data_IF_916755222972
#
_entry.id   IF_916755222972
#
_cell.length_a   1.000
_cell.length_b   1.000
_cell.length_c   1.000
_cell.angle_alpha   90.00
_cell.angle_beta   90.00
_cell.angle_gamma   90.00
#
_symmetry.space_group_name_H-M   'P 1'
#
loop_
_entity.id
_entity.type
_entity.pdbx_description
1 polymer ?
#
# COMPACT_ATOMS: atom_id res chain seq x y z
N UNK A 1 29.27 16.67 -30.69
CA UNK A 1 29.05 17.51 -29.24
C UNK A 1 28.24 18.38 -29.05
N UNK A 2 27.22 18.27 -27.99
CA UNK A 2 26.86 17.40 -27.02
C UNK A 2 25.60 17.12 -26.59
N UNK A 3 24.91 15.40 -26.76
CA UNK A 3 23.62 15.26 -26.29
C UNK A 3 23.83 15.19 -24.64
N UNK A 4 23.31 16.49 -24.59
CA UNK A 4 22.72 16.12 -22.91
C UNK A 4 22.04 15.24 -22.49
N UNK A 5 22.32 13.99 -21.98
CA UNK A 5 21.13 13.08 -21.56
C UNK A 5 20.85 12.93 -19.72
N UNK A 6 19.68 13.35 -19.89
CA UNK A 6 19.29 13.77 -18.90
C UNK A 6 18.45 12.46 -18.69
N UNK A 7 19.03 11.37 -18.26
CA UNK A 7 18.17 10.18 -17.91
C UNK A 7 17.38 10.55 -16.68
N UNK A 8 15.79 10.60 -16.98
CA UNK A 8 14.84 11.06 -16.28
C UNK A 8 14.28 9.52 -15.15
N UNK A 9 14.96 9.68 -14.36
CA UNK A 9 15.01 8.09 -13.56
C UNK A 9 13.28 7.19 -13.64
N UNK A 10 13.25 5.90 -14.06
CA UNK A 10 11.85 5.36 -13.91
C UNK A 10 10.89 5.66 -13.24
N UNK A 11 9.74 6.31 -13.75
CA UNK A 11 8.42 6.65 -12.88
C UNK A 11 7.85 5.40 -12.71
N UNK A 12 7.37 5.13 -11.48
CA UNK A 12 6.61 4.07 -10.90
C UNK A 12 4.97 4.16 -12.18
N UNK A 13 5.20 3.20 -12.97
CA UNK A 13 3.83 3.57 -13.23
C UNK A 13 2.69 2.91 -12.65
N UNK A 14 1.63 3.42 -12.36
CA UNK A 14 0.40 3.22 -11.83
C UNK A 14 0.09 1.65 -12.79
N UNK A 15 -0.57 0.92 -12.11
CA UNK A 15 -1.14 -0.07 -13.01
C UNK A 15 -2.73 0.33 -13.12
N UNK A 16 -3.52 -0.32 -14.31
CA UNK A 16 -4.79 -0.20 -14.44
C UNK A 16 -5.63 -0.10 -13.54
N UNK A 17 -5.55 -0.44 -12.50
CA UNK A 17 -6.35 -0.63 -11.26
C UNK A 17 -6.87 0.35 -10.39
N UNK A 18 -8.37 0.62 -9.87
CA UNK A 18 -8.21 1.64 -9.61
C UNK A 18 -7.71 1.74 -7.91
N UNK A 19 -7.68 0.85 -7.17
CA UNK A 19 -7.22 0.35 -5.95
C UNK A 19 -5.83 0.99 -5.62
N UNK A 20 -5.14 0.67 -6.44
CA UNK A 20 -3.65 1.45 -6.87
C UNK A 20 -3.65 2.99 -6.61
N UNK A 21 -4.69 3.45 -7.66
CA UNK A 21 -5.10 5.52 -7.64
C UNK A 21 -5.75 5.65 -5.83
N UNK A 22 -6.70 5.10 -5.32
CA UNK A 22 -6.51 4.81 -4.14
C UNK A 22 -5.81 4.69 -2.93
N UNK A 23 -4.82 3.69 -3.07
CA UNK A 23 -3.72 3.38 -2.10
C UNK A 23 -3.01 4.74 -2.39
N UNK A 24 -2.42 5.19 -3.94
CA UNK A 24 -1.99 6.64 -3.77
C UNK A 24 -2.21 7.63 -3.07
N UNK A 25 -3.84 7.80 -3.07
CA UNK A 25 -4.41 9.13 -2.38
C UNK A 25 -4.59 8.99 -0.70
N UNK A 26 -4.78 7.85 -0.49
CA UNK A 26 -5.03 7.45 0.90
C UNK A 26 -3.47 7.30 1.79
N UNK A 27 -2.63 6.29 1.35
CA UNK A 27 -1.85 6.19 2.12
C UNK A 27 -0.95 7.24 2.04
N UNK A 28 -0.05 7.17 2.68
CA UNK A 28 1.81 7.96 2.82
C UNK A 28 2.63 7.28 1.61
N UNK A 29 3.32 7.97 1.42
CA UNK A 29 4.44 7.42 0.58
C UNK A 29 5.16 5.64 0.52
N UNK A 30 5.43 5.79 1.74
CA UNK A 30 6.46 4.69 2.31
C UNK A 30 5.29 3.62 1.60
N UNK A 31 4.16 3.50 2.40
CA UNK A 31 3.25 2.63 2.37
C UNK A 31 2.73 2.04 0.58
N UNK A 32 2.67 3.25 0.54
CA UNK A 32 2.26 3.16 -1.32
C UNK A 32 2.91 2.63 -2.18
N UNK A 33 4.23 2.40 -1.77
CA UNK A 33 5.13 2.09 -2.40
C UNK A 33 5.43 0.26 -2.01
N UNK A 34 5.34 -0.22 -0.67
CA UNK A 34 5.18 -1.03 -0.23
C UNK A 34 3.70 -2.03 -0.97
N UNK A 35 2.34 -1.12 -1.03
CA UNK A 35 1.68 -1.17 -1.86
C UNK A 35 1.60 -2.18 -3.08
N UNK A 36 2.17 -0.84 -3.55
CA UNK A 36 2.54 -1.40 -5.38
C UNK A 36 3.31 -2.83 -5.33
N UNK A 37 4.55 -2.64 -4.69
CA UNK A 37 5.33 -3.96 -4.77
C UNK A 37 4.00 -5.25 -3.87
N UNK A 38 2.67 -5.35 -3.27
CA UNK A 38 2.13 -6.18 -3.46
C UNK A 38 1.03 -6.34 -4.67
N UNK A 39 0.92 -5.64 -5.53
CA UNK A 39 0.11 -5.49 -6.72
C UNK A 39 0.72 -6.30 -8.00
N UNK A 40 2.26 -5.89 -7.68
CA UNK A 40 3.24 -6.39 -8.86
C UNK A 40 3.33 -7.91 -8.45
N UNK A 41 3.27 -8.58 -7.52
CA UNK A 41 3.36 -9.74 -6.45
C UNK A 41 1.78 -10.63 -7.37
N UNK A 42 0.70 -9.72 -7.09
CA UNK A 42 -0.46 -10.67 -7.71
C UNK A 42 -0.23 -11.61 -9.15
N UNK A 43 1.07 -11.34 -9.67
CA UNK A 43 1.12 -11.52 -11.00
C UNK A 43 1.50 -13.01 -10.79
N UNK A 44 2.11 -13.43 -9.47
CA UNK A 44 2.58 -14.44 -9.38
C UNK A 44 1.92 -15.60 -8.99
N UNK A 45 0.48 -14.77 -8.88
CA UNK A 45 -0.82 -16.15 -8.06
C UNK A 45 -1.50 -16.08 -9.12
N UNK A 46 -2.27 -17.48 -8.93
CA UNK A 46 -3.48 -17.53 -9.55
C UNK A 46 -4.83 -17.91 -8.33
N UNK A 47 -5.93 -17.98 -9.06
CA UNK A 47 -7.27 -17.60 -8.43
C UNK A 47 -8.48 -18.62 -9.07
N UNK A 48 -8.43 -19.24 -8.24
CA UNK A 48 -9.92 -20.63 -8.72
C UNK A 48 -11.32 -20.17 -7.57
N UNK A 49 -12.47 -19.91 -8.42
CA UNK A 49 -13.24 -19.55 -7.86
C UNK A 49 -14.02 -20.88 -7.28
N UNK A 50 -14.69 -21.12 -6.10
CA UNK A 50 -15.01 -22.54 -5.26
C UNK A 50 -16.43 -22.17 -5.53
N UNK A 51 -16.60 -20.94 -4.88
CA UNK A 51 -18.08 -20.76 -4.87
C UNK A 51 -18.28 -18.85 -4.90
N UNK A 52 -19.15 -18.76 -6.25
CA UNK A 52 -19.48 -17.77 -6.85
C UNK A 52 -19.65 -16.53 -5.61
N UNK A 53 -18.47 -15.41 -6.35
CA UNK A 53 -18.54 -14.58 -5.28
C UNK A 53 -18.36 -14.54 -3.68
N UNK A 54 -17.77 -15.99 -3.32
CA UNK A 54 -17.99 -16.12 -2.00
C UNK A 54 -16.30 -16.47 -1.31
N UNK A 55 -16.10 -17.71 -2.27
CA UNK A 55 -14.99 -18.21 -1.85
C UNK A 55 -14.16 -18.68 -2.85
N UNK A 56 -12.76 -18.29 -2.98
CA UNK A 56 -11.83 -18.27 -3.47
C UNK A 56 -10.57 -19.06 -2.98
N UNK A 57 -10.01 -19.66 -3.74
CA UNK A 57 -8.65 -20.51 -3.18
C UNK A 57 -7.33 -19.71 -4.51
N UNK A 58 -6.52 -19.23 -3.35
CA UNK A 58 -5.14 -18.25 -3.78
C UNK A 58 -4.07 -19.37 -3.90
N UNK A 59 -3.37 -19.50 -5.21
CA UNK A 59 -2.09 -20.25 -4.87
C UNK A 59 -1.20 -19.71 -5.80
N UNK A 60 0.30 -20.02 -5.64
CA UNK A 60 1.36 -19.43 -6.53
C UNK A 60 1.19 -20.34 -7.86
N UNK A 61 0.97 -19.81 -9.05
CA UNK A 61 2.03 -20.56 -10.17
C UNK A 61 2.44 -21.67 -10.45
N UNK A 62 2.82 -22.63 -11.63
CA UNK A 62 3.59 -23.61 -11.44
C UNK A 62 5.36 -22.94 -11.48
N UNK A 63 5.15 -22.20 -12.32
CA UNK A 63 6.74 -21.28 -12.67
C UNK A 63 7.03 -20.84 -11.25
N UNK A 64 6.38 -20.72 -10.14
CA UNK A 64 6.48 -19.35 -9.44
C UNK A 64 6.41 -20.65 -7.60
N UNK A 65 6.17 -22.18 -8.06
CA UNK A 65 6.36 -23.00 -7.03
C UNK A 65 7.56 -24.20 -7.06
N UNK A 66 8.49 -24.05 -8.58
CA UNK A 66 9.52 -25.19 -8.45
C UNK A 66 10.08 -25.16 -7.85
N UNK A 67 10.84 -24.74 -6.46
CA UNK A 67 11.40 -24.78 -5.58
C UNK A 67 10.28 -24.95 -4.27
N UNK A 68 9.33 -25.40 -4.24
CA UNK A 68 8.14 -25.59 -3.46
C UNK A 68 8.32 -27.17 -3.05
N UNK A 69 8.68 -27.60 -1.57
CA UNK A 69 8.13 -29.24 -1.91
C UNK A 69 7.16 -29.11 -1.18
N UNK A 70 6.29 -27.98 -0.83
CA UNK A 70 4.96 -28.18 -0.83
C UNK A 70 3.90 -26.76 -0.91
N UNK A 71 3.47 -26.65 -1.89
CA UNK A 71 3.13 -25.47 -2.64
C UNK A 71 1.62 -25.36 -1.80
N UNK A 72 1.82 -23.74 -1.11
CA UNK A 72 0.42 -23.03 -0.09
C UNK A 72 -0.88 -22.98 -0.98
N UNK A 73 -1.55 -23.28 -0.49
CA UNK A 73 -3.12 -22.95 -0.96
C UNK A 73 -3.46 -21.14 0.20
N UNK A 74 -3.81 -20.66 -0.03
CA UNK A 74 -4.93 -19.67 0.70
C UNK A 74 -6.37 -19.41 0.34
N UNK A 75 -7.27 -19.57 1.51
CA UNK A 75 -8.29 -19.41 1.29
C UNK A 75 -8.63 -18.08 1.61
N UNK A 76 -9.60 -17.30 0.53
CA UNK A 76 -10.31 -16.04 0.96
C UNK A 76 -11.62 -15.52 0.44
N UNK A 77 -12.27 -15.61 1.49
CA UNK A 77 -13.85 -15.48 1.74
C UNK A 77 -14.38 -14.28 1.21
N UNK A 78 -14.98 -13.99 0.98
CA UNK A 78 -15.76 -12.47 0.41
C UNK A 78 -17.35 -12.86 0.54
N UNK A 79 -17.51 -11.27 1.35
CA UNK A 79 -19.14 -11.39 1.84
C UNK A 79 -19.18 -10.01 0.90
N UNK A 80 -20.17 -10.00 -0.10
CA UNK A 80 -20.26 -9.11 -0.98
C UNK A 80 -21.39 -7.89 -0.76
N UNK A 81 -22.34 -8.15 0.07
CA UNK A 81 -23.38 -7.71 1.07
C UNK A 81 -22.30 -6.26 1.37
N UNK A 82 -21.31 -6.76 2.51
CA UNK A 82 -20.52 -5.92 3.48
C UNK A 82 -19.24 -5.53 2.63
N UNK A 83 -18.94 -5.23 1.65
CA UNK A 83 -17.92 -5.49 0.78
C UNK A 83 -16.46 -6.21 1.47
N UNK A 84 -16.65 -7.07 2.05
CA UNK A 84 -15.66 -7.92 3.31
C UNK A 84 -15.34 -8.83 2.69
N UNK A 85 -13.55 -8.62 2.45
CA UNK A 85 -12.35 -9.87 1.95
C UNK A 85 -11.32 -10.22 3.36
N UNK A 86 -11.53 -11.30 3.79
CA UNK A 86 -11.09 -12.11 4.45
C UNK A 86 -10.21 -13.28 4.19
N UNK A 87 -8.62 -13.07 4.73
CA UNK A 87 -8.00 -14.42 4.24
C UNK A 87 -7.40 -14.83 5.33
N UNK A 88 -6.74 -16.18 4.90
CA UNK A 88 -6.46 -17.03 6.29
C UNK A 88 -4.83 -16.54 6.44
N UNK A 89 -4.29 -15.99 5.76
CA UNK A 89 -3.27 -15.38 6.18
C UNK A 89 -2.83 -14.36 7.39
N UNK A 90 -4.30 -13.76 7.52
CA UNK A 90 -4.82 -12.87 8.60
C UNK A 90 -3.89 -11.64 8.41
N UNK A 91 -2.92 -11.30 7.10
CA UNK A 91 -1.95 -10.11 6.78
C UNK A 91 -3.04 -8.63 7.14
N UNK A 92 -3.80 -8.80 6.90
CA UNK A 92 -4.94 -7.20 6.83
C UNK A 92 -4.95 -7.26 8.81
N UNK A 93 -5.23 -8.13 9.74
CA UNK A 93 -5.46 -8.16 10.86
C UNK A 93 -3.94 -7.81 11.78
N UNK A 94 -2.96 -8.09 11.13
CA UNK A 94 -2.05 -8.15 11.67
C UNK A 94 -1.23 -6.64 11.41
N UNK A 95 -1.31 -6.21 10.05
CA UNK A 95 -0.42 -4.92 9.52
C UNK A 95 -1.43 -4.12 8.99
N UNK A 96 -2.51 -4.04 8.66
CA UNK A 96 -3.29 -3.17 8.72
C UNK A 96 -3.26 -2.98 6.69
N UNK A 97 -2.16 -3.87 6.09
CA UNK A 97 -2.72 -3.59 4.73
C UNK A 97 -2.99 -4.71 3.90
N UNK A 98 -3.99 -4.91 3.34
CA UNK A 98 -4.48 -6.06 1.73
C UNK A 98 -3.39 -6.83 1.55
N UNK A 99 -3.37 -8.36 1.83
CA UNK A 99 -2.79 -9.13 1.59
C UNK A 99 -2.71 -9.12 0.21
N UNK A 100 -1.90 -9.88 -0.75
CA UNK A 100 -1.57 -10.30 -1.92
C UNK A 100 -2.72 -11.11 -2.88
N UNK A 101 -3.29 -11.84 -1.69
CA UNK A 101 -4.30 -13.09 -1.70
C UNK A 101 -5.42 -12.30 -1.91
N UNK A 102 -5.61 -11.49 -1.22
CA UNK A 102 -7.62 -10.36 -1.33
C UNK A 102 -6.88 -9.87 -3.04
N UNK A 103 -6.08 -9.00 -2.82
CA UNK A 103 -6.02 -8.08 -3.97
C UNK A 103 -5.66 -9.22 -5.41
N UNK A 104 -5.16 -10.24 -5.01
CA UNK A 104 -5.54 -11.60 -6.67
C UNK A 104 -6.80 -11.73 -6.63
N UNK A 105 -7.56 -12.13 -5.71
CA UNK A 105 -9.20 -12.30 -5.61
C UNK A 105 -9.56 -11.41 -6.04
N UNK A 106 -9.72 -10.30 -6.09
CA UNK A 106 -10.06 -8.55 -6.55
C UNK A 106 -10.63 -8.41 -8.01
N UNK A 107 -8.66 -8.61 -8.53
CA UNK A 107 -8.28 -9.28 -9.65
C UNK A 107 -9.23 -9.49 -10.64
N UNK A 108 -9.56 -11.21 -9.71
CA UNK A 108 -10.13 -12.09 -10.36
C UNK A 108 -11.83 -11.74 -10.50
N UNK A 109 -12.37 -11.29 -9.71
CA UNK A 109 -13.29 -10.73 -9.74
C UNK A 109 -13.27 -9.33 -10.53
N UNK A 110 -13.02 -8.80 -10.87
CA UNK A 110 -12.79 -7.69 -11.87
C UNK A 110 -13.56 -6.44 -10.83
N UNK A 111 -12.90 -6.48 -9.67
CA UNK A 111 -13.04 -5.51 -8.41
C UNK A 111 -12.13 -4.73 -8.59
N UNK A 112 -11.77 -3.49 -9.09
CA UNK A 112 -10.62 -2.44 -8.44
C UNK A 112 -11.07 -2.02 -7.68
N UNK A 113 -11.94 -1.39 -6.81
CA UNK A 113 -12.23 -0.30 -5.77
C UNK A 113 -12.15 -1.18 -4.11
N UNK A 114 -11.44 -0.59 -3.63
CA UNK A 114 -11.73 -1.15 -2.41
C UNK A 114 -12.63 0.28 -1.41
N UNK A 115 -13.29 -0.51 -0.45
CA UNK A 115 -14.13 0.57 0.44
C UNK A 115 -12.88 1.03 1.38
N UNK A 116 -13.47 2.36 2.21
CA UNK A 116 -12.61 3.25 2.61
C UNK A 116 -12.06 2.65 4.00
N UNK A 117 -12.61 1.51 4.65
CA UNK A 117 -12.13 0.88 5.39
C UNK A 117 -10.97 -0.12 5.65
N UNK A 118 -10.78 -0.37 4.35
CA UNK A 118 -9.34 -0.62 4.13
C UNK A 118 -8.15 0.05 4.04
N UNK A 119 -8.53 1.23 3.93
CA UNK A 119 -7.01 2.36 4.43
C UNK A 119 -7.43 2.87 5.71
N UNK A 120 -6.51 2.50 6.95
CA UNK A 120 -6.98 2.78 8.02
C UNK A 120 -5.75 3.96 8.47
N UNK A 121 -6.43 4.19 9.33
CA UNK A 121 -5.64 6.44 9.64
C UNK A 121 -4.24 5.61 10.10
N UNK A 122 -3.30 4.77 10.51
CA UNK A 122 -2.34 4.50 10.73
C UNK A 122 -1.46 4.90 9.44
N UNK A 123 -2.03 4.48 8.29
CA UNK A 123 -0.97 4.46 7.38
C UNK A 123 -1.33 5.88 6.22
N UNK A 124 -2.78 6.62 6.69
CA UNK A 124 -2.80 7.65 6.19
C UNK A 124 -1.69 8.97 6.33
N UNK A 125 -0.79 9.49 4.86
CA UNK A 125 -0.14 10.94 5.48
C UNK A 125 -0.52 11.54 6.36
N UNK A 126 0.30 12.23 7.37
CA UNK A 126 0.65 12.75 8.45
C UNK A 126 0.51 14.33 8.04
N UNK A 127 -0.58 15.08 7.94
CA UNK A 127 -0.75 16.43 7.58
C UNK A 127 0.14 17.34 8.74
N UNK A 128 1.54 17.56 8.24
CA UNK A 128 1.91 18.20 9.48
C UNK A 128 1.72 19.75 8.99
N UNK A 129 0.50 20.06 9.72
CA UNK A 129 0.66 21.67 9.21
C UNK A 129 1.51 22.25 9.61
N UNK A 130 2.44 22.68 9.21
CA UNK A 130 3.92 23.81 9.32
C UNK A 130 2.96 24.82 9.73
N UNK A 131 2.50 25.21 11.05
CA UNK A 131 1.72 26.46 11.53
C UNK A 131 3.55 27.25 11.44
N UNK A 132 3.28 28.11 10.54
CA UNK A 132 4.51 29.38 10.18
C UNK A 132 3.51 30.70 10.83
N UNK A 133 4.68 31.59 11.79
CA UNK A 133 4.35 32.57 12.40
C UNK A 133 4.17 33.24 11.38
N UNK A 134 3.27 34.21 11.49
CA UNK A 134 2.76 34.97 10.52
C UNK A 134 3.62 36.15 9.83
N UNK A 135 4.59 36.41 10.66
CA UNK A 135 5.37 37.42 11.02
C UNK A 135 6.94 36.96 10.86
N UNK A 136 7.20 36.02 10.89
CA UNK A 136 8.65 35.44 10.54
C UNK A 136 8.82 34.56 9.87
N UNK A 137 7.66 33.50 9.40
CA UNK A 137 7.66 32.55 8.74
C UNK A 137 8.39 31.64 8.91
N UNK A 138 8.71 31.81 10.16
CA UNK A 138 9.35 30.20 11.23
C UNK A 138 8.15 29.57 11.77
N UNK A 139 8.46 27.96 11.60
CA UNK A 139 7.61 27.52 12.12
C UNK A 139 7.63 27.19 13.37
N UNK A 140 6.35 27.58 13.95
CA UNK A 140 5.90 27.68 15.16
C UNK A 140 6.15 27.18 16.25
N UNK A 141 7.00 25.62 15.82
CA UNK A 141 7.14 24.34 16.76
C UNK A 141 8.95 24.83 16.87
N UNK A 142 9.55 25.93 16.31
CA UNK A 142 11.03 26.16 16.43
C UNK A 142 11.07 27.37 17.34
N UNK A 143 10.01 28.27 17.40
CA UNK A 143 9.58 29.56 18.48
C UNK A 143 9.11 29.41 19.70
N UNK A 144 9.21 28.12 20.40
CA UNK A 144 8.91 27.90 21.57
C UNK A 144 10.12 27.67 22.47
N UNK A 145 10.34 28.12 23.90
CA UNK A 145 11.25 28.68 24.64
C UNK A 145 12.05 27.92 25.08
N UNK A 146 11.55 26.26 25.05
CA UNK A 146 12.59 25.03 25.22
C UNK A 146 13.38 24.72 24.07
N UNK A 147 14.93 25.30 24.32
CA UNK A 147 15.83 24.93 23.50
C UNK A 147 16.18 23.77 22.71
N UNK A 148 15.95 22.64 23.69
CA UNK A 148 16.20 21.19 23.24
C UNK A 148 15.31 20.27 22.89
N UNK A 149 14.25 21.22 22.70
CA UNK A 149 13.22 20.77 21.15
C UNK A 149 13.46 20.94 19.99
N UNK A 150 14.03 22.89 20.32
CA UNK A 150 14.47 22.80 18.89
C UNK A 150 15.69 22.35 18.46
N UNK A 151 16.81 21.88 19.12
CA UNK A 151 17.93 21.47 18.93
C UNK A 151 16.94 19.49 18.16
N UNK A 152 16.77 18.88 18.70
CA UNK A 152 16.27 17.90 18.37
C UNK A 152 15.06 17.69 16.68
N UNK A 153 14.55 18.93 16.55
CA UNK A 153 13.83 18.93 15.46
C UNK A 153 14.72 19.75 14.00
N UNK A 154 15.84 20.20 14.63
CA UNK A 154 16.68 20.83 13.62
C UNK A 154 17.62 18.93 13.23
N UNK A 155 18.00 18.42 13.97
CA UNK A 155 18.64 17.39 13.65
C UNK A 155 18.11 16.15 12.77
N UNK A 156 16.68 16.54 12.71
CA UNK A 156 15.55 15.22 11.99
C UNK A 156 15.40 16.28 10.39
N UNK A 157 15.77 17.16 10.26
CA UNK A 157 15.40 18.15 8.98
C UNK A 157 16.94 17.86 7.81
N UNK A 158 18.03 17.36 8.35
CA UNK A 158 19.31 17.07 7.31
C UNK A 158 19.76 15.54 7.40
N UNK A 159 18.59 14.41 7.60
CA UNK A 159 18.47 13.55 6.78
C UNK A 159 17.94 12.71 5.99
#
# INVERSE_FOLDING_TARGET
MYECSVQRSSFAALSIYTFEKQARDFYNIEIFYRFQQLVKATERYLADEMEKEKVYVIYKSEEHTKNEVRPRKYLVLVDMAQENYMCICAWFQKDGILCVHILRTLIQMNKHTLPENYFIDRWRPIERKEVRNATTFIPAELTGSNNTLRYNLLSKCFC
#
